data_IF_091109933855
#
_entry.id   IF_091109933855
#
_cell.length_a   1.000
_cell.length_b   1.000
_cell.length_c   1.000
_cell.angle_alpha   90.00
_cell.angle_beta   90.00
_cell.angle_gamma   90.00
#
_symmetry.space_group_name_H-M   'P 1'
#
loop_
_entity.id
_entity.type
_entity.pdbx_description
1 polymer ?
#
# COMPACT_ATOMS: atom_id res chain seq x y z
N UNK A 1 -10.05 17.91 13.62
CA UNK A 1 -10.30 16.48 14.11
C UNK A 1 -9.59 15.59 13.21
N UNK A 2 -8.53 14.74 13.78
CA UNK A 2 -7.99 13.38 13.29
C UNK A 2 -9.30 12.70 12.69
N UNK A 3 -9.30 12.52 11.44
CA UNK A 3 -10.38 11.79 10.69
C UNK A 3 -9.57 10.32 10.62
N UNK A 4 -10.65 9.44 11.40
CA UNK A 4 -10.11 7.70 11.54
C UNK A 4 -11.11 7.34 10.50
N UNK A 5 -10.50 6.61 9.56
CA UNK A 5 -10.80 5.65 8.51
C UNK A 5 -11.07 3.98 9.39
N UNK A 6 -12.41 3.68 9.51
CA UNK A 6 -12.53 2.14 9.75
C UNK A 6 -12.15 1.27 8.84
N UNK A 7 -11.12 0.11 9.40
CA UNK A 7 -10.84 -0.85 8.07
C UNK A 7 -10.79 -2.32 8.88
N UNK A 8 -12.29 -2.72 9.30
CA UNK A 8 -12.67 -3.79 9.88
C UNK A 8 -12.38 -4.11 11.04
N UNK A 9 -12.62 -5.49 11.67
CA UNK A 9 -11.96 -5.89 12.75
C UNK A 9 -10.14 -6.39 12.34
N UNK A 10 -9.82 -6.84 13.72
CA UNK A 10 -8.45 -7.02 13.78
C UNK A 10 -7.76 -8.32 13.66
N UNK A 11 -9.07 -9.49 13.75
CA UNK A 11 -8.87 -10.81 13.33
C UNK A 11 -9.89 -11.51 12.09
N UNK A 12 -9.83 -10.26 11.33
CA UNK A 12 -9.99 -10.79 9.57
C UNK A 12 -8.95 -9.91 9.20
N UNK A 13 -7.84 -9.34 9.35
CA UNK A 13 -6.44 -8.73 8.73
C UNK A 13 -5.23 -10.05 9.15
N UNK A 14 -5.80 -11.15 8.69
CA UNK A 14 -4.56 -12.08 9.17
C UNK A 14 -2.86 -11.66 8.53
N UNK A 15 -1.92 -12.20 8.87
CA UNK A 15 -0.82 -11.76 8.08
C UNK A 15 -0.49 -11.78 6.72
N UNK A 16 0.07 -11.39 5.61
CA UNK A 16 -0.14 -11.67 4.33
C UNK A 16 -1.13 -11.23 3.56
N UNK A 17 -2.25 -10.83 4.38
CA UNK A 17 -3.75 -10.01 3.52
C UNK A 17 -3.45 -8.59 3.56
N UNK A 18 -4.36 -8.23 2.54
CA UNK A 18 -4.55 -6.98 2.06
C UNK A 18 -6.39 -6.80 1.91
N UNK A 19 -6.41 -5.31 2.93
CA UNK A 19 -8.24 -5.20 2.36
C UNK A 19 -8.11 -3.48 2.07
N UNK A 20 -9.41 -3.17 1.72
CA UNK A 20 -9.74 -1.80 1.29
C UNK A 20 -10.62 -1.02 2.66
N UNK A 21 -9.62 -0.11 3.11
CA UNK A 21 -10.46 0.79 4.29
C UNK A 21 -10.60 2.39 3.15
N UNK A 22 -11.62 2.98 2.88
CA UNK A 22 -12.00 4.21 1.99
C UNK A 22 -11.26 4.20 0.75
N UNK A 23 -9.94 5.43 1.41
CA UNK A 23 -8.91 5.86 0.18
C UNK A 23 -7.62 4.59 0.91
N UNK A 24 -7.80 4.03 1.65
CA UNK A 24 -6.55 3.04 1.56
C UNK A 24 -6.36 2.07 1.86
N UNK A 25 -5.62 0.99 0.87
CA UNK A 25 -4.75 -0.27 1.30
C UNK A 25 -4.12 -0.63 2.28
N UNK A 26 -5.21 -1.45 3.23
CA UNK A 26 -4.58 -1.98 4.14
C UNK A 26 -3.93 -3.03 4.41
N UNK A 27 -2.96 -3.25 5.44
CA UNK A 27 -2.34 -5.07 4.76
C UNK A 27 -1.54 -5.38 6.43
N UNK A 28 -1.30 -6.59 6.70
CA UNK A 28 -0.49 -7.10 7.30
C UNK A 28 0.53 -7.81 6.60
N UNK A 29 2.35 -7.36 6.73
CA UNK A 29 2.86 -7.80 6.28
C UNK A 29 4.09 -8.24 7.69
N UNK A 30 3.93 -9.62 7.73
CA UNK A 30 4.71 -10.07 8.48
C UNK A 30 4.58 -9.89 9.90
N UNK A 31 3.29 -9.67 10.24
CA UNK A 31 2.69 -8.91 11.27
C UNK A 31 2.64 -7.75 12.07
N UNK A 32 3.45 -7.01 10.63
CA UNK A 32 3.41 -5.31 10.77
C UNK A 32 2.67 -4.96 10.34
N UNK A 33 1.27 -4.17 10.17
CA UNK A 33 0.42 -3.79 9.90
C UNK A 33 0.61 -2.23 9.28
N UNK A 34 0.32 -1.96 7.97
CA UNK A 34 0.73 -0.86 7.40
C UNK A 34 -0.55 -0.51 6.39
N UNK A 35 -0.92 1.15 6.47
CA UNK A 35 -1.46 1.64 5.84
C UNK A 35 -1.41 2.70 4.60
N UNK A 36 -1.51 2.57 3.28
CA UNK A 36 -1.37 3.33 2.06
C UNK A 36 -2.23 3.26 1.02
N UNK A 37 -2.26 4.53 0.48
CA UNK A 37 -3.38 5.39 -0.34
C UNK A 37 -3.32 3.97 -1.80
N UNK A 38 -4.56 3.58 -1.73
CA UNK A 38 -4.82 2.54 -2.23
C UNK A 38 -4.68 2.70 -4.03
N UNK A 39 -4.59 3.80 -4.74
CA UNK A 39 -3.84 3.62 -6.12
C UNK A 39 -2.66 3.81 -6.73
N UNK A 40 -2.22 2.52 -7.34
CA UNK A 40 -1.12 2.21 -8.15
C UNK A 40 -1.00 3.05 -8.98
N UNK A 41 0.37 3.97 -8.08
CA UNK A 41 1.67 5.37 -9.13
C UNK A 41 1.67 4.88 -11.09
N UNK A 42 1.42 3.57 -11.35
CA UNK A 42 1.56 3.46 -12.80
C UNK A 42 0.03 3.40 -13.28
N UNK A 43 -0.84 2.90 -13.04
CA UNK A 43 -2.41 2.73 -13.85
C UNK A 43 -3.67 3.53 -12.91
N UNK A 44 -3.25 3.53 -11.68
CA UNK A 44 -4.09 3.85 -10.80
C UNK A 44 -5.57 2.41 -10.20
N UNK A 45 -4.37 1.19 -10.66
CA UNK A 45 -5.06 0.10 -9.90
C UNK A 45 -5.19 0.23 -8.76
N UNK A 46 -6.41 -0.77 -8.11
CA UNK A 46 -6.44 -0.81 -6.16
C UNK A 46 -5.44 -2.05 -6.45
N UNK A 47 -4.72 -1.04 -5.56
CA UNK A 47 -4.08 -2.06 -4.63
C UNK A 47 -4.41 -2.65 -3.28
N UNK A 48 -5.44 -2.21 -2.56
CA UNK A 48 -6.73 -3.47 -1.94
C UNK A 48 -6.81 -5.07 -2.51
N UNK A 49 -6.71 -4.86 -3.73
CA UNK A 49 -6.77 -5.88 -4.35
C UNK A 49 -5.46 -6.94 -4.46
N UNK A 50 -4.16 -6.21 -4.19
CA UNK A 50 -2.72 -6.69 -4.69
C UNK A 50 -2.90 -7.63 -3.69
N UNK A 51 -1.43 -7.97 -3.55
CA UNK A 51 -0.50 -9.12 -2.65
C UNK A 51 0.20 -8.59 -1.85
N UNK A 52 0.80 -9.29 -0.56
CA UNK A 52 2.24 -9.16 -0.63
C UNK A 52 3.01 -10.07 -0.79
N UNK A 53 4.24 -9.49 -1.42
CA UNK A 53 5.33 -10.73 -1.67
C UNK A 53 6.39 -10.92 -0.52
N UNK A 54 7.25 -12.00 -0.45
CA UNK A 54 8.37 -12.42 0.43
C UNK A 54 8.86 -11.44 1.04
N UNK A 55 9.34 -10.37 0.55
CA UNK A 55 10.48 -9.21 0.59
C UNK A 55 9.21 -8.08 1.32
N UNK A 56 7.72 -8.48 1.68
CA UNK A 56 7.28 -7.54 2.69
C UNK A 56 6.92 -6.62 1.59
N UNK A 57 7.03 -6.62 0.48
CA UNK A 57 6.17 -5.55 -0.24
C UNK A 57 4.82 -5.50 -0.78
N UNK A 58 4.34 -5.11 -1.21
CA UNK A 58 2.81 -4.60 -1.26
C UNK A 58 3.04 -4.92 -3.06
N UNK A 59 2.28 -5.62 -3.54
CA UNK A 59 1.91 -5.84 -5.10
C UNK A 59 0.99 -5.68 -5.79
N UNK A 60 1.41 -4.69 -6.51
CA UNK A 60 0.26 -4.18 -7.77
C UNK A 60 -0.61 -5.66 -8.35
N UNK A 61 -1.84 -5.52 -8.63
CA UNK A 61 -2.79 -6.65 -8.56
C UNK A 61 -2.52 -6.53 -10.27
N UNK A 62 -2.50 -5.66 -11.02
CA UNK A 62 -2.50 -5.83 -12.83
C UNK A 62 -1.18 -5.89 -13.27
N UNK A 63 0.06 -5.56 -12.96
CA UNK A 63 1.23 -5.37 -13.41
C UNK A 63 2.38 -5.55 -12.48
N UNK A 64 2.08 -5.73 -11.25
CA UNK A 64 3.14 -6.78 -10.44
C UNK A 64 3.92 -5.57 -9.98
N UNK A 65 3.61 -3.95 -10.06
CA UNK A 65 4.40 -3.16 -9.36
C UNK A 65 4.42 -2.94 -7.79
N UNK A 66 5.65 -3.01 -7.68
CA UNK A 66 6.23 -3.22 -5.42
C UNK A 66 6.43 -2.18 -5.09
N UNK A 67 5.65 -2.05 -3.76
CA UNK A 67 5.53 -0.92 -2.93
C UNK A 67 5.92 -1.02 -1.41
N UNK A 68 7.10 -0.32 -1.19
CA UNK A 68 7.88 -1.17 0.41
C UNK A 68 6.22 -0.28 0.98
N UNK A 69 5.72 -0.98 1.99
CA UNK A 69 4.83 -1.05 2.97
C UNK A 69 5.52 -0.08 3.98
N UNK A 70 6.01 0.34 4.69
CA UNK A 70 6.70 0.90 5.55
C UNK A 70 7.07 2.81 4.87
N UNK A 71 7.56 3.08 3.49
CA UNK A 71 7.92 4.10 3.15
C UNK A 71 6.56 4.55 2.64
N UNK A 72 5.90 3.91 1.19
CA UNK A 72 5.14 3.80 0.60
C UNK A 72 5.77 4.44 -0.85
N UNK A 73 7.38 4.17 -0.89
CA UNK A 73 8.10 4.11 -1.95
C UNK A 73 8.12 2.80 -3.04
N UNK A 74 8.15 2.85 -4.33
CA UNK A 74 8.16 2.21 -5.14
C UNK A 74 9.27 1.28 -5.14
N UNK A 75 9.30 0.15 -4.82
CA UNK A 75 10.25 -0.88 -5.20
C UNK A 75 10.70 -1.00 -6.15
N UNK A 76 10.24 -1.35 -7.22
CA UNK A 76 10.37 -1.94 -8.34
C UNK A 76 8.54 -1.43 -9.30
N UNK A 77 9.00 -1.05 -10.41
CA UNK A 77 8.23 -0.74 -11.26
C UNK A 77 7.08 -1.97 -12.11
N UNK A 78 6.30 -1.70 -13.05
CA UNK A 78 5.59 -3.17 -13.65
C UNK A 78 6.48 -4.07 -13.79
N UNK A 79 6.29 -5.24 -13.87
CA UNK A 79 6.64 -6.32 -14.12
C UNK A 79 6.84 -7.00 -15.36
N UNK A 80 7.35 -8.12 -15.70
CA UNK A 80 6.56 -9.20 -16.90
C UNK A 80 6.86 -8.19 -18.52
N UNK A 81 6.04 -8.76 -19.40
CA UNK A 81 5.90 -7.71 -20.42
C UNK A 81 5.84 -6.74 -20.34
N UNK A 82 4.86 -5.61 -19.03
CA UNK A 82 4.82 -4.93 -18.66
C UNK A 82 5.66 -3.95 -18.18
N UNK A 83 6.90 -4.22 -17.66
CA UNK A 83 8.37 -3.76 -17.51
C UNK A 83 9.33 -3.45 -18.71
N UNK A 84 8.65 -3.49 -20.21
CA UNK A 84 9.60 -3.57 -21.60
C UNK A 84 9.77 -2.08 -21.67
N UNK A 85 9.13 -0.89 -21.51
CA UNK A 85 9.06 0.68 -22.09
C UNK A 85 10.44 0.54 -21.41
N UNK A 86 11.18 0.99 -22.37
CA UNK A 86 12.59 1.43 -21.95
C UNK A 86 12.24 2.99 -20.82
N UNK A 87 13.07 2.72 -19.53
CA UNK A 87 12.97 3.91 -18.81
C UNK A 87 11.84 4.28 -17.64
N UNK A 88 10.71 3.55 -18.29
CA UNK A 88 9.16 3.76 -17.89
C UNK A 88 9.22 3.60 -16.19
N UNK A 89 9.99 2.16 -15.77
CA UNK A 89 9.79 1.80 -14.49
C UNK A 89 10.74 2.54 -13.43
N UNK A 90 11.85 3.05 -14.30
CA UNK A 90 13.09 4.23 -13.51
C UNK A 90 12.19 5.17 -13.38
N UNK A 91 11.57 5.62 -14.00
CA UNK A 91 10.75 6.99 -13.89
C UNK A 91 9.69 7.06 -12.73
N UNK A 92 8.61 5.97 -12.93
CA UNK A 92 7.82 5.83 -11.92
C UNK A 92 8.87 5.71 -10.56
N UNK A 93 9.65 5.19 -10.70
CA UNK A 93 10.45 4.99 -9.56
C UNK A 93 10.59 5.59 -8.48
N UNK A 94 11.24 6.81 -9.45
CA UNK A 94 12.24 7.96 -9.11
C UNK A 94 11.09 8.94 -8.98
N UNK A 95 9.69 8.91 -9.40
CA UNK A 95 8.72 9.88 -8.61
C UNK A 95 8.28 9.76 -7.35
N UNK A 96 8.37 8.27 -6.67
CA UNK A 96 7.90 7.60 -5.47
C UNK A 96 8.84 8.42 -4.55
N UNK A 97 10.39 8.44 -5.16
CA UNK A 97 11.14 8.94 -3.75
C UNK A 97 10.57 10.33 -3.26
N UNK A 98 10.08 11.03 -4.33
CA UNK A 98 9.18 12.66 -3.89
C UNK A 98 7.75 12.33 -3.71
N UNK A 99 7.19 11.31 -4.30
CA UNK A 99 5.89 11.40 -4.29
C UNK A 99 5.13 9.90 -3.93
N UNK A 100 5.79 9.73 -2.96
CA UNK A 100 5.14 7.83 -2.07
C UNK A 100 4.11 7.81 -2.47
N UNK A 101 3.37 6.69 -2.61
CA UNK A 101 2.07 6.53 -1.66
C UNK A 101 1.58 7.44 -0.15
N UNK A 102 0.90 8.22 0.15
CA UNK A 102 0.30 8.61 1.21
C UNK A 102 0.26 7.71 2.41
N UNK A 103 1.04 8.22 3.69
CA UNK A 103 0.88 6.91 4.41
C UNK A 103 -0.06 6.91 5.48
N UNK A 104 -1.08 5.95 6.31
CA UNK A 104 -1.90 6.09 7.49
C UNK A 104 -1.02 5.37 8.26
N UNK A 105 -1.44 5.44 9.80
CA UNK A 105 -1.42 4.68 10.70
C UNK A 105 -2.18 3.83 11.48
N UNK A 106 -2.11 2.32 11.04
CA UNK A 106 -3.22 1.46 11.31
C UNK A 106 -2.94 1.74 12.74
N UNK A 107 -3.86 2.04 13.71
CA UNK A 107 -4.45 1.89 15.19
C UNK A 107 -5.78 0.71 15.67
N UNK A 108 -5.24 -0.26 16.39
CA UNK A 108 -5.86 -1.11 16.84
C UNK A 108 -6.76 -0.70 18.05
N UNK A 109 -8.29 -0.80 18.56
CA UNK A 109 -8.95 -0.15 19.68
C UNK A 109 -9.95 -1.12 20.02
N UNK A 110 -9.93 -2.16 20.85
CA UNK A 110 -11.23 -3.04 21.14
C UNK A 110 -11.55 -3.66 20.12
N UNK A 111 -10.12 -4.61 19.39
CA UNK A 111 -10.32 -5.67 18.15
C UNK A 111 -10.77 -4.91 16.96
N UNK A 112 -10.73 -3.58 16.80
CA UNK A 112 -10.97 -3.08 15.53
C UNK A 112 -10.07 -2.12 15.12
N UNK A 113 -9.92 -2.39 13.77
CA UNK A 113 -8.88 -1.50 13.11
C UNK A 113 -9.26 -0.43 12.90
N UNK A 114 -8.21 1.12 12.47
CA UNK A 114 -8.49 2.09 12.18
C UNK A 114 -7.27 2.84 11.45
N UNK A 115 -7.40 3.47 10.35
CA UNK A 115 -6.54 4.33 9.67
C UNK A 115 -6.67 5.63 10.03
N UNK A 116 -5.55 5.97 10.87
CA UNK A 116 -5.48 7.39 11.57
C UNK A 116 -4.54 8.15 10.38
N UNK A 117 -4.77 8.94 9.44
CA UNK A 117 -3.98 10.30 8.91
C UNK A 117 -2.74 10.17 9.75
N UNK A 118 -1.72 10.54 9.07
CA UNK A 118 -0.60 11.49 10.05
C UNK A 118 -1.10 12.60 9.18
N UNK A 119 -1.45 13.64 10.33
CA UNK A 119 -2.14 15.21 9.74
C UNK A 119 -0.48 15.56 8.78
N UNK A 120 -0.61 16.14 7.93
CA UNK A 120 0.73 17.29 7.43
C UNK A 120 0.53 18.30 8.29
N UNK A 121 1.67 18.32 9.17
CA UNK A 121 1.96 19.88 9.73
C UNK A 121 2.09 20.98 8.17
#
# INVERSE_FOLDING_TARGET
>A
MAYETPAGDAADLSPGMVTGAGRWAVGDADGSRFAVTRRCRHLLADLAHGSIDSANCLVCPWHGARYETDTGRMASGPQGFYGRIPGLADALKALTRVLPLGRGEVVERAGRLFVRRAGTE
#
